data_IF_842983139064
#
_entry.id   IF_842983139064
#
_cell.length_a   1.000
_cell.length_b   1.000
_cell.length_c   1.000
_cell.angle_alpha   90.00
_cell.angle_beta   90.00
_cell.angle_gamma   90.00
#
_symmetry.space_group_name_H-M   'P 1'
#
loop_
_entity.id
_entity.type
_entity.pdbx_description
1 polymer ?
#
# COMPACT_ATOMS: atom_id res chain seq x y z
N UNK A 1 28.52 -19.69 4.26
CA UNK A 1 27.05 -18.90 4.14
C UNK A 1 27.06 -17.86 3.45
N UNK A 2 25.91 -17.67 2.76
CA UNK A 2 26.23 -16.75 1.70
C UNK A 2 24.66 -16.25 1.80
N UNK A 3 24.84 -15.21 1.52
CA UNK A 3 23.68 -14.15 1.34
C UNK A 3 23.43 -13.72 -0.05
N UNK A 4 21.89 -13.85 -1.05
CA UNK A 4 21.98 -12.99 -1.95
C UNK A 4 21.19 -12.10 -1.74
N UNK A 5 20.94 -11.41 -2.73
CA UNK A 5 20.34 -9.63 -2.48
C UNK A 5 20.05 -9.43 -4.02
N UNK A 6 18.43 -8.47 -3.78
CA UNK A 6 18.23 -8.17 -5.04
C UNK A 6 19.31 -6.74 -5.47
N UNK A 7 19.15 -6.86 -6.77
CA UNK A 7 19.90 -5.00 -7.39
C UNK A 7 19.06 -3.87 -6.99
N UNK A 8 18.96 -3.53 -5.84
CA UNK A 8 18.09 -2.34 -5.72
C UNK A 8 18.89 -1.55 -4.27
N UNK A 9 18.39 -0.44 -4.50
CA UNK A 9 19.82 0.70 -3.81
C UNK A 9 19.07 0.23 -1.81
N UNK A 10 17.61 -0.35 -1.78
CA UNK A 10 17.79 -0.62 -0.40
C UNK A 10 18.09 -1.74 0.16
N UNK A 11 18.46 -2.99 -0.57
CA UNK A 11 18.65 -4.18 -0.51
C UNK A 11 20.47 -3.93 -0.05
N UNK A 12 21.07 -3.30 -1.26
CA UNK A 12 22.22 -3.30 -1.40
C UNK A 12 23.24 -2.47 -0.07
N UNK A 13 22.17 -1.65 0.31
CA UNK A 13 22.78 -0.78 1.43
C UNK A 13 22.69 -1.57 2.67
N UNK A 14 21.67 -2.51 3.04
CA UNK A 14 21.81 -3.52 4.51
C UNK A 14 22.54 -4.93 4.11
N UNK A 15 22.47 -4.99 3.44
CA UNK A 15 22.87 -6.47 2.88
C UNK A 15 24.96 -6.08 2.51
N UNK A 16 25.22 -5.07 2.40
CA UNK A 16 27.06 -4.40 2.35
C UNK A 16 27.42 -4.42 3.66
N UNK A 17 26.30 -3.81 4.68
CA UNK A 17 26.38 -3.70 5.65
C UNK A 17 26.48 -4.94 6.94
N UNK A 18 25.74 -6.00 6.32
CA UNK A 18 25.47 -7.35 7.31
C UNK A 18 26.91 -8.19 6.78
N UNK A 19 27.44 -7.95 5.56
CA UNK A 19 28.21 -8.63 4.82
C UNK A 19 29.76 -8.00 5.53
N UNK A 20 29.58 -6.83 6.02
CA UNK A 20 31.25 -6.25 6.56
C UNK A 20 30.89 -7.05 8.13
N UNK A 21 29.88 -6.73 8.79
CA UNK A 21 29.52 -7.39 10.33
C UNK A 21 30.15 -8.75 10.51
N UNK A 22 29.55 -9.33 9.37
CA UNK A 22 29.70 -10.97 9.34
C UNK A 22 30.60 -11.45 8.90
N UNK A 23 31.38 -11.03 8.26
CA UNK A 23 32.02 -11.54 7.23
C UNK A 23 31.91 -12.36 6.70
N UNK A 24 30.99 -12.38 5.79
CA UNK A 24 30.12 -12.97 4.62
C UNK A 24 29.84 -12.80 3.45
N UNK A 25 29.75 -12.99 2.40
CA UNK A 25 29.51 -13.01 0.77
C UNK A 25 28.43 -12.63 0.49
N UNK A 26 28.37 -11.61 0.31
CA UNK A 26 27.06 -11.08 -1.13
C UNK A 26 27.14 -11.14 -1.89
N UNK A 27 26.29 -12.05 -2.84
CA UNK A 27 25.88 -12.22 -4.20
C UNK A 27 24.80 -11.40 -4.69
N UNK A 28 24.57 -10.81 -5.59
CA UNK A 28 23.15 -10.45 -6.30
C UNK A 28 22.74 -11.66 -7.22
N UNK A 29 21.32 -11.89 -7.15
CA UNK A 29 20.41 -13.15 -7.39
C UNK A 29 21.08 -12.93 -8.85
N UNK A 30 21.03 -11.95 -9.83
CA UNK A 30 20.91 -11.76 -10.86
C UNK A 30 22.34 -12.51 -11.92
N UNK A 31 23.18 -12.33 -10.56
CA UNK A 31 24.37 -12.91 -11.07
C UNK A 31 25.07 -14.70 -10.71
N UNK A 32 24.42 -14.83 -10.44
CA UNK A 32 24.29 -16.48 -9.71
C UNK A 32 24.26 -17.13 -11.00
N UNK A 33 25.65 -17.77 -11.03
CA UNK A 33 25.81 -19.19 -11.76
C UNK A 33 25.00 -20.40 -11.49
N UNK A 34 24.50 -20.64 -11.68
CA UNK A 34 23.15 -22.15 -10.71
C UNK A 34 24.19 -23.45 -11.14
N UNK A 35 24.82 -23.77 -12.40
CA UNK A 35 25.21 -24.89 -12.67
C UNK A 35 26.73 -25.24 -11.92
N UNK A 36 27.00 -24.09 -10.92
CA UNK A 36 28.37 -24.12 -10.25
C UNK A 36 27.95 -24.61 -8.43
N UNK A 37 27.79 -26.16 -8.01
CA UNK A 37 27.40 -26.36 -6.90
C UNK A 37 28.35 -25.29 -5.31
N UNK A 38 27.84 -24.93 -4.97
CA UNK A 38 28.37 -24.59 -3.64
C UNK A 38 28.06 -25.12 -2.47
N UNK A 39 29.25 -25.00 -1.95
CA UNK A 39 29.87 -25.55 -0.08
C UNK A 39 28.98 -25.53 0.24
N UNK A 40 28.11 -24.56 0.64
CA UNK A 40 27.35 -23.43 1.68
C UNK A 40 26.15 -24.64 2.28
N UNK A 41 26.17 -24.68 3.43
CA UNK A 41 25.12 -25.24 3.76
C UNK A 41 23.35 -24.52 4.02
N UNK A 42 23.89 -23.23 4.75
CA UNK A 42 23.14 -22.22 4.65
C UNK A 42 22.85 -21.11 3.99
N UNK A 43 22.03 -20.65 3.44
CA UNK A 43 21.54 -20.30 2.34
C UNK A 43 20.60 -19.02 3.30
N UNK A 44 21.37 -17.32 2.85
CA UNK A 44 20.08 -16.74 3.38
C UNK A 44 19.64 -15.56 1.50
N UNK A 45 18.35 -15.53 1.74
CA UNK A 45 18.04 -14.63 0.34
C UNK A 45 17.12 -13.64 0.69
N UNK A 46 17.82 -11.85 1.24
CA UNK A 46 17.01 -11.39 1.01
C UNK A 46 15.64 -10.90 -0.45
N UNK A 47 14.84 -11.00 0.10
CA UNK A 47 13.93 -10.68 -1.48
C UNK A 47 13.30 -9.41 -1.56
N UNK A 48 13.60 -8.65 -2.32
CA UNK A 48 12.50 -7.40 -2.24
C UNK A 48 10.98 -6.94 -3.09
N UNK A 49 10.57 -6.38 -2.06
CA UNK A 49 8.98 -6.19 -2.19
C UNK A 49 8.63 -5.43 -2.71
N UNK A 50 8.39 -5.09 -4.23
CA UNK A 50 8.30 -3.13 -4.42
C UNK A 50 6.88 -3.51 -4.81
N UNK A 51 5.81 -4.03 -4.25
CA UNK A 51 4.81 -3.31 -4.33
C UNK A 51 3.61 -3.96 -5.37
N UNK A 52 4.49 -4.78 -5.70
CA UNK A 52 3.87 -6.11 -7.12
C UNK A 52 4.14 -7.42 -6.04
N UNK A 53 2.91 -8.20 -5.76
CA UNK A 53 1.86 -9.43 -5.17
C UNK A 53 3.05 -10.29 -5.79
N UNK A 54 4.01 -10.50 -6.86
CA UNK A 54 4.42 -11.46 -7.78
C UNK A 54 6.44 -11.44 -7.32
N UNK A 55 6.89 -12.78 -7.39
CA UNK A 55 8.81 -12.48 -7.17
C UNK A 55 8.66 -11.79 -8.06
N UNK A 56 9.71 -11.20 -8.28
CA UNK A 56 10.77 -11.34 -10.01
C UNK A 56 11.19 -12.10 -10.29
N UNK A 57 11.37 -12.42 -12.03
CA UNK A 57 11.69 -13.21 -13.04
C UNK A 57 13.00 -14.17 -12.04
N UNK A 58 13.78 -13.48 -11.50
CA UNK A 58 15.10 -13.84 -10.91
C UNK A 58 14.92 -14.42 -9.68
N UNK A 59 14.28 -14.10 -8.79
CA UNK A 59 13.78 -14.83 -7.92
C UNK A 59 13.35 -16.21 -8.13
N UNK A 60 12.43 -16.14 -9.15
CA UNK A 60 11.71 -17.16 -9.36
C UNK A 60 12.60 -18.24 -10.02
N UNK A 61 13.70 -17.79 -10.52
CA UNK A 61 14.88 -18.93 -11.40
C UNK A 61 15.50 -19.26 -10.68
N UNK A 62 15.93 -18.23 -9.02
CA UNK A 62 17.02 -19.72 -8.07
C UNK A 62 15.73 -20.40 -7.68
N UNK A 63 14.47 -20.07 -7.19
CA UNK A 63 13.70 -20.81 -6.27
C UNK A 63 12.93 -21.60 -6.56
N UNK A 64 13.08 -21.57 -8.01
CA UNK A 64 12.79 -23.23 -8.56
C UNK A 64 14.06 -24.43 -8.96
N UNK A 65 15.38 -23.77 -8.50
CA UNK A 65 16.45 -24.11 -9.22
C UNK A 65 17.22 -25.37 -8.34
N UNK A 66 17.73 -26.21 -8.70
CA UNK A 66 18.12 -27.66 -7.97
C UNK A 66 19.44 -27.00 -6.92
N UNK A 67 19.94 -25.77 -6.70
CA UNK A 67 20.39 -24.97 -6.34
C UNK A 67 20.83 -24.99 -4.85
N UNK A 68 19.42 -24.80 -4.53
CA UNK A 68 18.65 -24.49 -2.95
C UNK A 68 18.63 -25.84 -2.83
N UNK A 69 18.34 -27.17 -3.44
CA UNK A 69 17.97 -28.14 -2.85
C UNK A 69 19.04 -29.35 -1.69
N UNK A 70 18.09 -28.98 -0.37
CA UNK A 70 18.83 -29.97 0.83
C UNK A 70 19.88 -29.27 1.45
N UNK A 71 19.58 -27.45 1.23
CA UNK A 71 20.50 -26.76 2.19
C UNK A 71 19.32 -25.96 3.10
N UNK A 72 20.07 -25.57 4.01
CA UNK A 72 18.78 -24.92 5.24
C UNK A 72 19.17 -22.95 4.56
N UNK A 73 18.10 -23.08 4.00
CA UNK A 73 17.30 -21.62 3.80
C UNK A 73 16.41 -20.72 4.32
N UNK A 74 16.78 -19.91 4.82
CA UNK A 74 16.67 -18.43 4.95
C UNK A 74 15.64 -17.34 4.50
N UNK A 75 14.84 -16.62 4.49
CA UNK A 75 14.13 -15.72 3.11
C UNK A 75 13.66 -14.88 4.56
N UNK A 76 14.30 -13.55 4.15
CA UNK A 76 14.20 -12.19 4.55
C UNK A 76 13.24 -11.45 3.28
N UNK A 77 11.89 -10.56 3.77
CA UNK A 77 11.61 -9.97 2.59
C UNK A 77 11.14 -8.24 3.11
N UNK A 78 12.13 -8.16 2.69
CA UNK A 78 12.18 -6.50 2.56
C UNK A 78 11.90 -5.41 1.22
N UNK A 79 11.15 -4.42 2.03
CA UNK A 79 10.58 -3.60 0.70
C UNK A 79 10.34 -1.97 1.39
N UNK A 80 9.94 -1.18 -0.20
CA UNK A 80 9.70 0.12 0.53
C UNK A 80 8.21 0.35 0.81
N UNK A 81 7.36 -0.23 0.64
CA UNK A 81 5.86 -0.13 0.42
C UNK A 81 5.24 -0.51 1.40
N UNK A 82 4.08 -0.22 2.29
CA UNK A 82 3.29 -0.05 3.93
C UNK A 82 2.70 -1.64 3.72
N UNK A 83 2.42 -2.39 2.25
CA UNK A 83 1.30 -3.27 2.64
C UNK A 83 2.22 -4.30 3.51
N UNK A 84 1.11 -4.97 4.83
CA UNK A 84 1.50 -5.53 5.82
C UNK A 84 1.76 -7.44 5.42
N UNK A 85 2.84 -7.62 4.93
CA UNK A 85 3.41 -9.28 4.64
C UNK A 85 3.11 -10.09 6.02
N UNK A 86 2.18 -11.00 5.46
CA UNK A 86 1.72 -11.97 6.18
C UNK A 86 2.12 -13.77 5.54
N UNK A 87 1.79 -14.65 6.50
CA UNK A 87 2.05 -16.57 5.87
C UNK A 87 1.21 -16.75 4.95
N UNK A 88 -0.14 -15.40 4.76
CA UNK A 88 -1.28 -15.71 3.41
C UNK A 88 -0.99 -14.22 2.44
N UNK A 89 0.00 -13.88 2.55
CA UNK A 89 0.42 -12.74 1.28
C UNK A 89 0.70 -13.77 0.10
N UNK A 90 0.61 -13.15 -1.16
CA UNK A 90 0.82 -14.04 -2.36
C UNK A 90 2.09 -14.48 -2.36
N UNK A 91 2.88 -13.28 -2.38
CA UNK A 91 4.62 -13.11 -2.25
C UNK A 91 5.19 -14.46 -1.51
N UNK A 92 4.63 -14.57 -0.29
CA UNK A 92 4.94 -15.57 0.48
C UNK A 92 4.61 -16.86 0.01
N UNK A 93 3.49 -16.76 -0.47
CA UNK A 93 2.60 -18.63 -0.97
C UNK A 93 3.15 -18.91 -2.25
N UNK A 94 3.89 -17.70 -3.05
CA UNK A 94 4.59 -18.29 -3.90
C UNK A 94 5.83 -18.67 -3.30
N UNK A 95 6.51 -18.37 -2.55
CA UNK A 95 8.10 -18.76 -2.13
C UNK A 95 8.03 -19.82 -1.51
N UNK A 96 6.95 -20.11 -0.33
CA UNK A 96 6.60 -21.72 -0.07
C UNK A 96 5.98 -22.85 -1.13
N UNK A 97 5.71 -22.12 -2.04
CA UNK A 97 5.19 -23.40 -3.39
C UNK A 97 6.31 -23.81 -3.92
N UNK A 98 7.53 -22.56 -4.27
CA UNK A 98 8.98 -23.07 -4.90
C UNK A 98 9.69 -24.11 -4.30
N UNK A 99 9.11 -23.16 -2.58
CA UNK A 99 10.54 -23.79 -1.47
C UNK A 99 10.28 -25.14 -1.41
N UNK A 100 9.04 -25.55 -1.04
CA UNK A 100 8.81 -26.66 -0.42
C UNK A 100 8.81 -27.67 -1.74
N UNK A 101 8.68 -27.59 -2.93
CA UNK A 101 8.40 -28.21 -4.06
C UNK A 101 10.22 -29.40 -3.81
N UNK A 102 11.41 -27.84 -3.48
CA UNK A 102 12.59 -28.62 -3.79
C UNK A 102 13.79 -28.92 -2.90
N UNK A 103 12.85 -28.32 -1.33
CA UNK A 103 13.65 -28.12 -0.03
C UNK A 103 12.82 -27.82 1.24
N UNK A 104 13.24 -29.00 2.17
CA UNK A 104 12.38 -29.33 3.60
C UNK A 104 13.03 -28.41 4.81
N UNK A 105 13.51 -27.68 4.31
CA UNK A 105 14.51 -26.87 5.59
C UNK A 105 14.06 -25.22 5.36
N UNK A 106 12.82 -25.32 5.04
CA UNK A 106 13.22 -23.65 5.10
C UNK A 106 12.40 -22.59 6.00
N UNK A 107 13.05 -21.35 6.12
CA UNK A 107 12.38 -20.56 6.73
C UNK A 107 11.95 -19.66 6.25
N UNK A 108 10.55 -18.59 6.27
CA UNK A 108 10.23 -17.51 5.91
C UNK A 108 10.21 -17.11 7.03
N UNK A 109 10.51 -15.50 6.76
CA UNK A 109 10.04 -14.36 7.24
C UNK A 109 9.03 -13.52 6.72
N UNK A 110 7.63 -14.05 7.14
CA UNK A 110 6.80 -13.01 6.13
C UNK A 110 6.51 -11.97 6.55
N UNK A 111 7.17 -11.16 7.64
CA UNK A 111 7.08 -9.87 8.28
C UNK A 111 7.96 -9.48 7.31
N UNK A 112 7.75 -8.07 6.49
CA UNK A 112 8.43 -6.88 5.65
C UNK A 112 9.30 -6.27 6.68
N UNK A 113 10.56 -6.61 6.64
CA UNK A 113 11.66 -5.44 7.24
C UNK A 113 12.31 -4.14 6.67
N UNK A 114 12.05 -3.19 6.96
CA UNK A 114 12.63 -2.39 7.03
C UNK A 114 13.93 -1.82 7.30
N UNK A 115 15.00 -1.21 6.23
CA UNK A 115 16.38 -0.62 6.79
C UNK A 115 15.97 0.31 7.59
N UNK A 116 15.02 1.27 8.11
CA UNK A 116 15.10 1.98 9.39
C UNK A 116 14.55 1.26 10.46
N UNK A 117 14.23 0.16 10.51
CA UNK A 117 13.96 -1.14 11.59
C UNK A 117 14.23 -1.82 11.89
N UNK A 118 15.23 -2.25 11.35
CA UNK A 118 16.18 -3.38 11.67
C UNK A 118 17.73 -3.11 12.23
N UNK A 119 18.07 -3.35 13.34
CA UNK A 119 19.34 -3.59 14.31
C UNK A 119 19.93 -4.84 13.84
N UNK A 120 21.08 -4.02 12.71
CA UNK A 120 21.92 -4.82 12.37
C UNK A 120 22.79 -5.46 13.25
N UNK A 121 23.42 -5.32 14.34
CA UNK A 121 24.01 -5.90 15.33
C UNK A 121 22.94 -7.15 15.52
N UNK A 122 21.47 -7.08 16.09
CA UNK A 122 20.93 -7.84 16.59
C UNK A 122 21.10 -8.84 15.88
N UNK A 123 20.68 -8.72 14.67
CA UNK A 123 20.62 -9.69 13.62
C UNK A 123 22.22 -10.24 13.23
N UNK A 124 22.84 -9.40 13.85
CA UNK A 124 24.26 -10.26 14.00
C UNK A 124 24.29 -11.27 14.52
N UNK A 125 24.37 -11.07 15.95
CA UNK A 125 24.30 -11.78 17.38
C UNK A 125 23.44 -12.86 17.01
N UNK A 126 22.49 -12.99 16.35
CA UNK A 126 21.42 -13.75 15.62
C UNK A 126 21.84 -15.18 14.43
N UNK A 127 22.40 -14.22 13.60
CA UNK A 127 23.17 -15.26 12.67
C UNK A 127 23.94 -16.24 13.41
N UNK A 128 24.77 -15.58 14.11
CA UNK A 128 26.19 -15.99 15.15
C UNK A 128 25.42 -17.54 15.86
N UNK A 129 24.03 -17.13 16.36
CA UNK A 129 23.52 -17.90 17.17
C UNK A 129 22.78 -19.22 16.70
N UNK A 130 22.09 -19.01 15.27
CA UNK A 130 21.45 -20.13 14.57
C UNK A 130 22.62 -20.56 14.04
N UNK A 131 23.76 -20.26 14.14
CA UNK A 131 25.03 -21.52 13.44
C UNK A 131 25.67 -21.90 14.25
N UNK A 132 25.22 -21.98 16.00
CA UNK A 132 25.94 -22.71 17.36
C UNK A 132 24.37 -23.35 17.54
N UNK A 133 23.39 -23.72 16.90
CA UNK A 133 22.17 -24.47 17.66
C UNK A 133 21.16 -24.83 16.58
N UNK A 134 20.88 -25.91 17.02
CA UNK A 134 19.52 -26.73 16.40
C UNK A 134 18.38 -26.32 17.06
N UNK A 135 17.90 -24.67 16.44
CA UNK A 135 16.46 -24.01 17.51
C UNK A 135 14.86 -24.51 16.71
N UNK A 136 14.22 -24.68 17.59
CA UNK A 136 12.75 -24.84 17.28
C UNK A 136 12.06 -23.64 17.14
N UNK A 137 11.39 -23.73 15.83
CA UNK A 137 11.06 -22.92 15.25
C UNK A 137 10.21 -21.47 15.62
N UNK A 138 9.64 -21.31 16.95
CA UNK A 138 8.95 -20.51 17.91
C UNK A 138 10.11 -19.54 18.54
N UNK A 139 10.86 -19.73 18.98
CA UNK A 139 12.13 -18.79 19.72
C UNK A 139 12.87 -18.05 18.47
N UNK A 140 13.02 -18.29 17.19
CA UNK A 140 13.25 -17.39 16.27
C UNK A 140 12.55 -16.30 15.96
N UNK A 141 11.02 -16.51 16.10
CA UNK A 141 10.15 -16.44 15.16
C UNK A 141 9.94 -14.78 16.42
N UNK A 142 9.57 -15.40 17.50
CA UNK A 142 9.88 -13.99 18.96
C UNK A 142 10.75 -13.14 18.58
N UNK A 143 11.94 -13.79 18.65
CA UNK A 143 13.32 -12.77 18.66
C UNK A 143 13.09 -11.79 17.45
N UNK A 144 13.00 -12.15 16.33
CA UNK A 144 12.84 -11.20 14.98
C UNK A 144 11.64 -10.13 15.45
N UNK A 145 10.64 -10.70 15.83
CA UNK A 145 9.50 -9.62 16.01
C UNK A 145 9.79 -8.62 17.19
N UNK A 146 10.58 -8.53 17.93
CA UNK A 146 11.18 -8.03 18.68
C UNK A 146 11.79 -7.11 18.36
N UNK A 147 12.81 -7.09 17.25
CA UNK A 147 13.42 -5.98 16.84
C UNK A 147 12.92 -5.15 15.82
N UNK A 148 11.42 -5.77 15.02
CA UNK A 148 10.79 -4.98 14.61
C UNK A 148 9.77 -3.80 15.03
N UNK A 149 9.85 -4.08 16.43
CA UNK A 149 8.79 -3.94 17.57
C UNK A 149 9.61 -2.15 18.55
N UNK A 150 10.89 -2.17 17.63
CA UNK A 150 11.86 -1.08 18.47
C UNK A 150 11.82 0.37 17.91
N UNK A 151 11.62 0.52 16.74
CA UNK A 151 11.42 2.22 16.20
C UNK A 151 10.52 2.73 15.53
N UNK A 152 9.04 2.34 16.31
CA UNK A 152 7.89 3.35 16.10
C UNK A 152 7.10 2.73 17.64
N UNK A 153 8.09 3.44 18.80
CA UNK A 153 7.41 3.06 20.11
C UNK A 153 6.21 4.30 20.49
N UNK A 154 6.13 5.60 19.87
CA UNK A 154 5.65 6.48 20.31
C UNK A 154 4.64 7.52 19.04
N UNK A 155 3.93 8.09 19.01
CA UNK A 155 3.19 8.97 18.21
C UNK A 155 4.26 10.29 18.19
N UNK A 156 4.05 10.93 17.33
CA UNK A 156 5.09 12.13 16.76
C UNK A 156 4.26 13.33 16.33
N UNK A 157 4.69 14.53 17.01
CA UNK A 157 4.20 15.81 16.35
C UNK A 157 5.38 16.09 15.06
N UNK A 158 4.90 15.55 13.90
CA UNK A 158 6.03 16.48 13.18
C UNK A 158 6.15 17.80 12.68
N UNK A 159 5.26 18.70 12.92
CA UNK A 159 5.06 20.19 13.19
C UNK A 159 4.09 20.70 13.69
N UNK A 160 4.03 21.95 13.86
CA UNK A 160 3.01 22.66 14.83
C UNK A 160 1.79 22.06 14.43
N UNK A 161 1.25 21.62 12.98
CA UNK A 161 -0.03 21.73 12.52
C UNK A 161 -0.44 20.42 12.40
N UNK A 162 0.37 19.37 12.59
CA UNK A 162 0.41 17.77 12.16
C UNK A 162 0.77 17.16 13.34
N UNK A 163 -0.31 16.53 13.54
CA UNK A 163 -0.48 14.76 14.91
C UNK A 163 -0.69 13.67 14.03
N UNK A 164 0.83 12.96 14.07
CA UNK A 164 0.46 11.49 13.47
C UNK A 164 1.30 10.73 14.37
N UNK A 165 -0.26 9.70 14.83
CA UNK A 165 0.12 8.66 15.69
C UNK A 165 0.12 7.80 14.96
N UNK A 166 0.33 7.60 13.69
CA UNK A 166 1.27 6.52 13.04
C UNK A 166 1.93 5.72 13.43
N UNK A 167 2.08 4.25 13.94
CA UNK A 167 3.05 3.60 14.12
C UNK A 167 2.86 2.21 13.99
N UNK A 168 4.13 1.49 13.68
CA UNK A 168 4.44 0.32 13.38
C UNK A 168 3.58 -1.01 14.11
N UNK A 169 3.17 -1.57 13.45
CA UNK A 169 2.02 -2.30 13.71
C UNK A 169 0.68 -2.36 14.83
N UNK A 170 0.25 -0.87 14.46
CA UNK A 170 -0.94 -0.26 15.60
C UNK A 170 -0.28 0.16 17.30
N UNK A 171 1.47 0.67 17.08
CA UNK A 171 1.63 0.50 18.22
C UNK A 171 1.07 1.77 18.89
N UNK A 172 -0.08 2.58 18.67
CA UNK A 172 -1.02 3.59 19.37
C UNK A 172 -1.64 2.88 19.86
N UNK A 173 -2.57 2.37 19.60
CA UNK A 173 -3.92 0.96 20.52
C UNK A 173 -2.68 0.04 21.35
N UNK A 174 -1.88 -0.31 21.05
CA UNK A 174 -0.71 -1.28 21.56
C UNK A 174 -0.36 -0.52 23.06
N UNK A 175 0.30 0.46 22.56
CA UNK A 175 0.56 1.35 23.83
C UNK A 175 -0.37 1.62 24.93
N UNK A 176 -1.57 1.75 24.26
CA UNK A 176 -2.86 2.45 25.54
C UNK A 176 -3.56 1.08 25.66
N UNK A 177 -3.57 -0.06 25.34
CA UNK A 177 -3.43 -1.50 26.01
C UNK A 177 -3.22 -1.70 26.59
N UNK A 178 -1.81 -1.90 26.58
CA UNK A 178 -0.78 -1.63 28.12
C UNK A 178 -1.31 -1.26 29.27
N UNK A 179 -1.70 0.00 29.30
CA UNK A 179 -1.66 0.92 30.40
C UNK A 179 -3.41 0.46 30.72
N UNK A 180 -4.09 -0.68 29.90
CA UNK A 180 -5.45 -0.84 30.32
C UNK A 180 -6.32 0.34 29.61
N UNK A 181 -6.12 1.20 28.93
CA UNK A 181 -6.86 2.46 28.48
C UNK A 181 -7.32 2.08 26.56
N UNK A 182 -8.82 2.56 26.53
CA UNK A 182 -9.48 2.42 25.42
C UNK A 182 -8.95 3.05 24.16
N UNK A 183 -8.25 2.37 23.36
CA UNK A 183 -8.00 3.22 22.32
C UNK A 183 -8.94 4.46 21.70
N UNK A 184 -10.12 3.53 21.43
CA UNK A 184 -11.25 4.29 20.63
C UNK A 184 -12.13 5.83 21.47
N UNK A 185 -11.27 5.35 22.85
CA UNK A 185 -11.73 6.97 23.93
C UNK A 185 -10.81 7.70 23.71
N UNK A 186 -9.97 7.40 23.70
CA UNK A 186 -8.48 8.57 23.68
C UNK A 186 -8.26 8.80 21.96
N UNK A 187 -8.90 8.16 21.07
CA UNK A 187 -8.58 9.30 19.96
C UNK A 187 -9.66 9.97 19.30
N UNK A 188 -11.25 9.62 20.13
CA UNK A 188 -12.33 10.31 20.01
C UNK A 188 -12.10 11.77 20.83
N UNK A 189 -10.94 11.62 22.16
CA UNK A 189 -10.53 12.71 22.95
C UNK A 189 -9.58 13.86 22.11
N UNK A 190 -8.90 13.01 21.31
CA UNK A 190 -8.00 13.48 20.05
C UNK A 190 -8.49 14.02 18.74
N UNK A 191 -9.20 13.09 18.44
CA UNK A 191 -10.22 14.36 17.58
C UNK A 191 -10.87 15.38 17.69
N UNK A 192 -11.71 15.69 18.76
CA UNK A 192 -12.88 16.32 19.74
C UNK A 192 -11.70 17.67 20.40
N UNK A 193 -11.14 17.49 20.62
CA UNK A 193 -10.09 18.56 21.08
C UNK A 193 -8.78 18.94 20.65
N UNK A 194 -8.18 18.40 19.51
CA UNK A 194 -6.76 18.49 18.52
C UNK A 194 -7.44 20.02 18.71
N UNK A 195 -6.17 20.55 18.46
CA UNK A 195 -5.99 21.84 17.83
C UNK A 195 -4.31 21.91 16.91
N UNK A 196 -4.67 20.82 15.84
CA UNK A 196 -3.87 20.37 14.57
C UNK A 196 -4.57 20.46 13.73
N UNK A 197 -4.57 21.05 12.52
CA UNK A 197 -4.93 20.85 11.34
C UNK A 197 -4.84 19.50 10.82
N UNK A 198 -4.10 18.74 10.70
CA UNK A 198 -3.87 17.47 10.02
C UNK A 198 -3.75 16.49 10.97
N UNK A 199 -4.50 15.54 11.24
CA UNK A 199 -4.51 14.36 11.77
C UNK A 199 -3.98 13.16 10.67
N UNK A 200 -3.01 12.21 11.03
CA UNK A 200 -2.69 11.00 10.50
C UNK A 200 -2.62 9.67 11.22
N UNK A 201 -3.13 8.98 11.13
CA UNK A 201 -3.27 7.52 12.04
C UNK A 201 -3.84 6.48 11.43
N UNK A 202 -2.70 5.94 10.68
CA UNK A 202 -2.69 5.08 9.82
C UNK A 202 -2.56 3.78 10.57
N UNK A 203 -2.66 2.50 9.98
CA UNK A 203 -2.75 1.20 10.56
C UNK A 203 -3.29 0.90 12.25
N UNK A 204 -4.37 1.78 12.45
CA UNK A 204 -4.74 1.62 14.16
C UNK A 204 -6.10 0.74 13.47
N UNK A 205 -6.28 -0.47 14.22
CA UNK A 205 -7.39 -1.01 14.00
C UNK A 205 -8.67 0.14 15.01
N UNK A 206 -9.34 0.21 13.61
CA UNK A 206 -10.79 1.75 13.92
C UNK A 206 -11.71 0.74 13.23
N UNK A 207 -12.35 -0.94 13.33
CA UNK A 207 -13.22 -1.49 12.68
C UNK A 207 -14.45 -0.92 13.77
N UNK A 208 -14.35 -0.79 14.47
CA UNK A 208 -15.55 -0.65 16.14
C UNK A 208 -15.51 0.87 16.33
N UNK A 209 -14.76 1.88 15.47
CA UNK A 209 -14.30 3.19 15.90
C UNK A 209 -15.66 4.26 15.48
N UNK A 210 -16.20 5.06 16.42
CA UNK A 210 -17.67 5.66 16.20
C UNK A 210 -17.06 7.21 16.02
N UNK A 211 -17.61 7.72 14.79
CA UNK A 211 -17.02 9.13 14.31
C UNK A 211 -18.52 10.06 14.40
N UNK A 212 -19.56 9.43 15.19
CA UNK A 212 -20.57 10.05 15.68
C UNK A 212 -20.36 11.33 17.16
N UNK A 213 -21.21 12.02 17.02
CA UNK A 213 -21.03 12.95 18.20
C UNK A 213 -19.36 13.71 18.22
N UNK A 214 -18.60 13.57 17.47
CA UNK A 214 -17.31 14.22 17.08
C UNK A 214 -17.75 15.64 16.56
N UNK A 215 -17.78 16.67 17.18
CA UNK A 215 -17.35 18.08 16.27
C UNK A 215 -16.28 18.43 16.06
N UNK A 216 -15.40 19.22 15.37
CA UNK A 216 -14.27 19.57 15.27
C UNK A 216 -14.04 20.64 13.82
N UNK A 217 -14.08 21.92 14.41
CA UNK A 217 -13.51 23.20 13.47
C UNK A 217 -12.38 23.46 13.65
N UNK A 218 -11.09 22.84 13.67
CA UNK A 218 -9.93 23.06 13.04
C UNK A 218 -9.28 22.49 12.11
N UNK A 219 -9.22 20.69 12.25
CA UNK A 219 -9.11 20.06 11.24
C UNK A 219 -9.52 20.19 9.96
N UNK A 220 -8.13 20.28 9.21
CA UNK A 220 -8.22 20.21 7.61
C UNK A 220 -8.08 19.34 6.93
N UNK A 221 -7.35 18.32 7.33
CA UNK A 221 -7.04 17.23 6.68
C UNK A 221 -7.34 15.97 7.86
N UNK A 222 -7.63 14.89 7.20
CA UNK A 222 -7.33 13.31 7.97
C UNK A 222 -7.06 12.22 7.18
N UNK A 223 -6.07 11.80 7.29
CA UNK A 223 -5.31 9.98 6.90
C UNK A 223 -5.43 9.28 7.82
N UNK A 224 -6.84 8.35 7.43
CA UNK A 224 -7.17 6.92 8.53
C UNK A 224 -6.90 6.22 7.50
N UNK A 225 -5.45 5.73 7.12
CA UNK A 225 -5.53 4.47 6.07
C UNK A 225 -4.75 3.11 6.71
N UNK A 226 -5.34 2.10 5.98
CA UNK A 226 -5.45 0.61 6.59
C UNK A 226 -5.62 0.55 8.14
N UNK A 227 -7.26 1.08 8.08
CA UNK A 227 -7.56 0.72 9.78
C UNK A 227 -8.80 -0.43 9.83
N UNK A 228 -8.52 -0.61 8.83
CA UNK A 228 -9.96 -2.08 8.73
C UNK A 228 -11.08 -1.58 9.20
N UNK A 229 -12.06 -0.72 8.64
CA UNK A 229 -12.51 0.85 8.70
C UNK A 229 -14.23 -0.18 7.85
N UNK A 230 -15.02 -0.40 7.89
CA UNK A 230 -15.93 -0.99 7.15
C UNK A 230 -17.09 -0.32 6.58
N UNK A 231 -17.35 0.94 7.33
CA UNK A 231 -18.39 1.81 6.98
C UNK A 231 -18.00 3.50 6.77
N UNK A 232 -18.46 4.12 5.40
CA UNK A 232 -18.13 5.41 5.40
C UNK A 232 -18.03 6.25 6.78
N UNK A 233 -16.79 6.74 7.59
CA UNK A 233 -17.39 7.54 8.39
C UNK A 233 -18.16 8.41 8.71
N UNK A 234 -18.91 8.98 9.72
CA UNK A 234 -19.76 10.22 9.57
C UNK A 234 -18.50 11.67 9.72
N UNK A 235 -18.59 12.32 9.01
CA UNK A 235 -17.13 13.65 9.02
C UNK A 235 -18.14 15.03 9.04
N UNK A 236 -19.56 15.17 8.91
CA UNK A 236 -20.37 16.27 8.61
C UNK A 236 -20.29 17.56 9.86
N UNK A 237 -19.52 17.03 10.52
CA UNK A 237 -19.14 18.03 11.96
C UNK A 237 -18.05 18.29 12.13
N UNK A 238 -17.31 18.07 11.08
CA UNK A 238 -15.81 18.29 10.83
C UNK A 238 -15.56 19.79 9.73
N UNK A 239 -16.21 20.80 10.22
CA UNK A 239 -16.72 21.51 9.77
C UNK A 239 -15.67 22.75 8.65
N UNK A 240 -14.51 22.16 8.71
CA UNK A 240 -13.10 23.01 8.25
C UNK A 240 -12.36 21.85 7.18
N UNK A 241 -12.74 20.59 7.44
CA UNK A 241 -12.18 19.57 6.57
C UNK A 241 -12.32 19.94 5.31
N UNK A 242 -10.69 19.96 4.58
CA UNK A 242 -10.97 20.11 3.16
C UNK A 242 -10.25 18.43 2.25
N UNK A 243 -9.62 17.93 3.25
CA UNK A 243 -8.93 16.67 2.91
C UNK A 243 -9.16 15.14 3.29
N UNK A 244 -10.04 14.32 2.98
CA UNK A 244 -10.26 13.13 3.22
C UNK A 244 -9.68 11.83 2.77
N UNK A 245 -8.55 10.86 3.66
CA UNK A 245 -7.99 9.79 2.88
C UNK A 245 -8.55 8.56 3.36
N UNK A 246 -8.90 7.70 3.50
CA UNK A 246 -9.42 6.39 3.74
C UNK A 246 -9.33 5.64 2.90
N UNK A 247 -7.93 5.61 2.57
CA UNK A 247 -7.33 4.53 1.38
C UNK A 247 -6.92 3.18 2.24
N UNK A 248 -7.47 2.04 1.58
CA UNK A 248 -6.72 0.66 1.85
C UNK A 248 -7.54 0.24 3.32
N UNK A 249 -8.65 0.41 3.25
CA UNK A 249 -9.91 0.31 4.43
C UNK A 249 -10.84 -0.90 3.67
N UNK A 250 -11.52 -1.35 4.58
CA UNK A 250 -12.99 -2.56 4.21
C UNK A 250 -14.09 -1.74 3.79
N UNK A 251 -14.03 -0.65 3.22
CA UNK A 251 -15.41 -0.11 3.25
C UNK A 251 -15.72 -0.72 1.68
N UNK A 252 -17.53 -0.71 2.24
CA UNK A 252 -18.32 -1.13 1.04
C UNK A 252 -19.33 -0.22 0.14
N UNK A 253 -19.40 0.78 0.67
CA UNK A 253 -20.28 1.57 0.61
C UNK A 253 -20.13 2.83 0.80
N UNK A 254 -19.47 4.05 -0.42
CA UNK A 254 -19.11 4.90 0.25
C UNK A 254 -20.16 6.16 0.28
N UNK A 255 -20.61 6.78 1.19
CA UNK A 255 -21.46 7.64 1.73
C UNK A 255 -21.14 9.21 1.41
N UNK A 256 -21.69 9.67 0.24
CA UNK A 256 -21.01 11.52 0.14
C UNK A 256 -21.19 12.14 0.87
N UNK A 257 -22.73 12.17 1.33
CA UNK A 257 -23.56 13.20 2.45
C UNK A 257 -23.14 12.64 3.46
N UNK A 258 -21.84 12.16 4.16
CA UNK A 258 -21.43 11.82 5.22
C UNK A 258 -20.30 12.95 5.91
N UNK A 259 -19.64 13.92 4.31
CA UNK A 259 -19.08 15.05 4.54
C UNK A 259 -19.40 15.95 4.50
N UNK A 260 -18.98 16.89 5.18
CA UNK A 260 -18.76 18.39 5.11
C UNK A 260 -18.58 19.03 3.73
N UNK A 261 -19.39 19.84 3.52
CA UNK A 261 -19.22 20.61 2.02
C UNK A 261 -18.06 21.73 1.73
N UNK A 262 -17.20 21.34 2.73
CA UNK A 262 -15.61 22.25 2.65
C UNK A 262 -14.76 21.20 1.68
N UNK A 263 -14.68 20.02 1.86
CA UNK A 263 -14.11 18.80 1.24
C UNK A 263 -13.83 19.00 -0.08
N UNK A 264 -13.06 19.17 -0.13
CA UNK A 264 -12.24 19.56 -1.56
C UNK A 264 -11.30 18.46 -2.50
N UNK A 265 -11.23 17.31 -1.69
CA UNK A 265 -9.98 16.01 -1.77
C UNK A 265 -10.72 14.70 -1.29
N UNK A 266 -11.26 13.88 -2.15
CA UNK A 266 -11.31 12.91 -1.55
C UNK A 266 -10.43 11.24 -2.13
N UNK A 267 -10.02 10.59 -0.83
CA UNK A 267 -9.08 9.41 -1.41
C UNK A 267 -9.76 8.08 -0.51
N UNK A 268 -10.18 6.92 -1.37
CA UNK A 268 -10.87 5.69 -0.91
C UNK A 268 -10.35 4.75 -1.47
N UNK A 269 -9.61 5.29 -2.11
CA UNK A 269 -8.69 3.81 -3.11
C UNK A 269 -8.41 2.54 -2.29
N UNK A 270 -8.13 1.31 -2.98
CA UNK A 270 -7.75 0.04 -1.89
C UNK A 270 -8.70 -0.32 -1.15
N UNK A 271 -10.46 0.17 -1.42
CA UNK A 271 -11.23 -0.52 -0.70
C UNK A 271 -11.86 -1.69 -1.48
N UNK A 272 -13.53 -1.48 -1.04
CA UNK A 272 -13.98 -2.96 -1.44
C UNK A 272 -15.60 -2.01 -2.67
N UNK A 273 -15.54 -1.05 -2.53
CA UNK A 273 -16.43 -0.22 -2.93
C UNK A 273 -17.19 -1.05 -3.91
N UNK A 274 -18.35 -0.99 -4.13
CA UNK A 274 -19.09 -1.62 -4.75
C UNK A 274 -20.32 -0.41 -5.19
N UNK A 275 -20.54 0.52 -4.34
CA UNK A 275 -21.62 1.18 -4.86
C UNK A 275 -21.06 2.81 -4.19
N UNK A 276 -21.54 4.04 -4.74
CA UNK A 276 -21.67 5.25 -4.30
C UNK A 276 -23.38 6.06 -3.83
N UNK A 277 -23.28 6.29 -2.46
CA UNK A 277 -24.54 6.60 -2.50
C UNK A 277 -24.55 8.50 -2.46
N UNK A 278 -25.63 8.95 -2.65
CA UNK A 278 -25.81 10.91 -2.55
C UNK A 278 -26.85 11.43 -2.83
N UNK A 279 -27.52 11.97 -1.95
CA UNK A 279 -28.39 13.03 -2.81
C UNK A 279 -27.95 13.50 -4.03
N UNK A 280 -28.52 13.12 -5.26
CA UNK A 280 -28.96 13.18 -6.60
C UNK A 280 -29.33 14.99 -6.75
N UNK A 281 -30.15 15.21 -5.91
CA UNK A 281 -30.87 16.43 -5.76
C UNK A 281 -29.60 17.59 -5.08
N UNK A 282 -28.62 17.26 -4.61
CA UNK A 282 -27.33 18.32 -4.08
C UNK A 282 -26.35 18.11 -4.75
N UNK A 283 -25.37 18.93 -5.12
CA UNK A 283 -24.53 19.12 -5.92
C UNK A 283 -23.02 19.37 -5.07
N UNK A 284 -22.36 18.55 -5.39
CA UNK A 284 -20.61 18.05 -4.91
C UNK A 284 -19.82 18.71 -5.78
N UNK A 285 -20.29 20.58 -6.59
CA UNK A 285 -18.89 20.99 -7.06
C UNK A 285 -18.08 21.83 -6.38
N UNK A 286 -17.75 21.20 -4.92
CA UNK A 286 -17.00 21.91 -4.46
C UNK A 286 -15.59 20.90 -4.63
N UNK A 287 -16.01 19.34 -4.56
CA UNK A 287 -14.65 18.17 -4.68
C UNK A 287 -14.18 18.42 -6.21
N UNK A 288 -13.14 18.35 -6.17
CA UNK A 288 -12.09 19.01 -7.30
C UNK A 288 -11.69 17.45 -7.56
N UNK A 289 -11.15 16.78 -6.63
CA UNK A 289 -9.73 16.03 -6.83
C UNK A 289 -10.98 14.60 -5.61
N UNK A 290 -11.27 13.09 -6.81
CA UNK A 290 -11.78 11.87 -6.65
C UNK A 290 -10.71 11.12 -6.91
N UNK A 291 -10.83 10.02 -5.61
CA UNK A 291 -9.28 8.69 -6.06
C UNK A 291 -10.13 7.58 -5.31
N UNK A 292 -10.81 6.69 -6.03
CA UNK A 292 -11.02 5.50 -5.96
C UNK A 292 -10.69 4.14 -6.53
N UNK A 293 -9.40 4.29 -7.13
CA UNK A 293 -8.45 3.48 -7.39
C UNK A 293 -8.99 2.04 -6.72
N UNK A 294 -8.11 1.18 -7.79
CA UNK A 294 -8.67 -0.76 -6.75
C UNK A 294 -9.98 -0.54 -5.87
N UNK A 295 -11.22 -0.59 -6.56
CA UNK A 295 -12.39 -1.09 -5.99
C UNK A 295 -13.17 -2.03 -6.45
N UNK A 296 -14.14 -1.95 -6.45
CA UNK A 296 -15.32 -2.97 -7.41
C UNK A 296 -16.11 -2.22 -8.00
N UNK A 297 -16.22 -0.55 -8.53
CA UNK A 297 -17.48 0.07 -9.35
C UNK A 297 -17.67 -0.60 -10.34
N UNK A 298 -19.05 -0.81 -10.58
CA UNK A 298 -18.99 -0.88 -12.19
C UNK A 298 -20.07 0.26 -12.75
N UNK A 299 -21.08 0.96 -12.20
CA UNK A 299 -21.84 2.12 -12.19
C UNK A 299 -21.37 3.41 -11.83
N UNK A 300 -21.60 4.41 -12.54
CA UNK A 300 -20.58 5.71 -12.66
C UNK A 300 -21.44 6.98 -13.15
N UNK A 301 -22.77 6.47 -12.89
CA UNK A 301 -24.08 7.82 -12.69
C UNK A 301 -23.68 8.57 -12.23
N UNK A 302 -23.52 8.49 -10.66
CA UNK A 302 -23.21 9.32 -9.95
C UNK A 302 -22.13 10.41 -10.07
N UNK A 303 -21.52 10.03 -11.16
CA UNK A 303 -20.04 11.21 -11.65
C UNK A 303 -20.93 12.25 -12.20
N UNK A 304 -22.21 12.45 -12.85
CA UNK A 304 -22.86 13.28 -12.70
C UNK A 304 -23.44 14.48 -11.71
N UNK A 305 -23.01 14.42 -10.94
CA UNK A 305 -23.05 15.27 -9.39
C UNK A 305 -22.01 15.98 -9.13
N UNK A 306 -20.85 15.65 -10.06
CA UNK A 306 -19.30 16.24 -9.75
C UNK A 306 -18.61 17.01 -10.46
N UNK A 307 -19.50 17.96 -11.20
CA UNK A 307 -19.20 18.69 -12.37
C UNK A 307 -18.04 19.55 -11.93
N UNK A 308 -16.63 19.56 -11.24
CA UNK A 308 -15.64 20.38 -10.72
C UNK A 308 -14.62 19.73 -10.63
N UNK A 309 -14.73 18.25 -10.86
CA UNK A 309 -13.49 17.37 -10.51
C UNK A 309 -12.66 17.42 -11.75
N UNK A 310 -10.91 18.13 -11.50
CA UNK A 310 -10.02 18.15 -12.15
C UNK A 310 -9.02 16.78 -11.65
N UNK A 311 -9.21 15.88 -11.04
CA UNK A 311 -8.76 15.20 -10.79
C UNK A 311 -9.54 13.81 -10.52
N UNK A 312 -9.89 12.77 -11.51
CA UNK A 312 -10.57 11.51 -11.34
C UNK A 312 -9.51 10.18 -11.65
N UNK A 313 -9.50 9.55 -10.19
CA UNK A 313 -8.43 8.10 -10.05
C UNK A 313 -9.89 6.95 -10.09
N UNK A 314 -9.89 6.23 -11.07
CA UNK A 314 -11.11 5.15 -11.00
C UNK A 314 -10.59 3.44 -11.74
N UNK A 315 -9.16 3.89 -11.70
CA UNK A 315 -8.33 2.75 -12.21
C UNK A 315 -8.56 1.68 -11.10
N UNK A 316 -8.41 0.32 -12.07
CA UNK A 316 -8.44 -0.96 -11.37
C UNK A 316 -9.72 -1.28 -11.02
N UNK A 317 -10.83 -0.69 -11.41
CA UNK A 317 -12.14 -1.19 -11.41
C UNK A 317 -12.59 -2.20 -12.43
N UNK A 318 -13.65 -2.79 -12.57
CA UNK A 318 -14.21 -3.68 -13.04
C UNK A 318 -14.73 -3.20 -14.48
N UNK A 319 -14.42 -1.85 -14.78
CA UNK A 319 -14.77 -1.58 -16.27
C UNK A 319 -14.32 -1.96 -17.67
N UNK A 320 -15.72 -2.50 -18.07
CA UNK A 320 -15.18 -2.66 -19.49
C UNK A 320 -15.74 -1.67 -20.72
N UNK A 321 -15.91 -0.80 -20.42
CA UNK A 321 -15.78 0.65 -21.19
C UNK A 321 -15.85 1.75 -20.52
N UNK A 322 -14.87 2.46 -20.91
CA UNK A 322 -15.02 4.36 -20.30
C UNK A 322 -16.42 4.56 -20.13
N UNK A 323 -16.89 5.14 -18.65
CA UNK A 323 -18.56 5.29 -18.62
C UNK A 323 -18.22 6.88 -19.37
N UNK A 324 -20.14 6.80 -20.22
CA UNK A 324 -20.23 7.93 -20.34
C UNK A 324 -20.19 9.30 -19.74
N UNK A 325 -20.19 9.55 -18.61
CA UNK A 325 -20.58 10.55 -17.44
C UNK A 325 -19.01 11.44 -16.96
N UNK A 326 -17.97 10.60 -17.80
CA UNK A 326 -16.56 11.31 -17.74
C UNK A 326 -16.96 12.27 -18.32
N UNK A 327 -17.19 12.18 -19.63
CA UNK A 327 -17.46 13.15 -20.49
C UNK A 327 -18.12 14.46 -20.30
N UNK A 328 -18.77 14.62 -19.02
CA UNK A 328 -19.96 15.42 -18.55
C UNK A 328 -18.77 16.73 -17.98
N UNK A 329 -17.48 15.80 -17.48
CA UNK A 329 -16.67 16.43 -16.77
C UNK A 329 -15.29 17.60 -16.92
N UNK A 330 -16.15 18.47 -17.58
CA UNK A 330 -15.43 19.76 -18.54
C UNK A 330 -14.12 20.27 -17.97
N UNK A 331 -13.81 20.10 -16.45
CA UNK A 331 -13.08 20.96 -15.54
C UNK A 331 -11.73 19.91 -15.80
N UNK A 332 -11.96 18.23 -16.32
CA UNK A 332 -11.10 17.56 -15.83
C UNK A 332 -9.44 17.71 -16.04
N UNK A 333 -8.40 17.62 -15.18
CA UNK A 333 -7.66 17.76 -16.48
C UNK A 333 -6.46 16.38 -15.77
N UNK A 334 -6.41 15.83 -14.98
CA UNK A 334 -6.01 14.44 -14.71
C UNK A 334 -7.37 13.33 -14.63
N UNK A 335 -7.29 12.39 -15.56
CA UNK A 335 -8.33 10.99 -15.29
C UNK A 335 -7.02 9.66 -15.42
N UNK A 336 -7.16 8.55 -14.49
CA UNK A 336 -6.80 8.00 -14.44
C UNK A 336 -7.30 6.43 -14.05
N UNK A 337 -7.81 5.81 -15.80
CA UNK A 337 -8.45 4.74 -15.97
C UNK A 337 -7.70 3.48 -15.89
N UNK A 338 -6.10 3.40 -15.84
CA UNK A 338 -5.66 2.28 -15.79
C UNK A 338 -5.92 1.03 -14.71
N UNK A 339 -4.90 0.00 -15.23
CA UNK A 339 -5.30 -1.50 -15.27
C UNK A 339 -6.86 -1.79 -14.84
N UNK A 340 -7.90 -1.64 -16.15
CA UNK A 340 -9.32 -1.47 -16.73
C UNK A 340 -8.61 -2.35 -17.84
N UNK A 341 -10.66 -2.95 -17.95
CA UNK A 341 -10.97 -3.91 -19.12
C UNK A 341 -11.36 -3.65 -20.41
N UNK A 342 -10.96 -2.02 -20.66
CA UNK A 342 -11.54 -1.36 -21.59
C UNK A 342 -11.04 -1.73 -22.83
N UNK A 343 -11.75 -1.80 -23.85
CA UNK A 343 -11.43 -2.33 -25.23
C UNK A 343 -10.66 -1.40 -25.94
N UNK A 344 -11.12 0.43 -25.82
CA UNK A 344 -11.44 1.40 -27.14
C UNK A 344 -11.12 2.41 -25.71
N UNK A 345 -10.83 3.53 -26.61
CA UNK A 345 -11.32 5.06 -25.97
C UNK A 345 -12.47 5.41 -27.12
N UNK A 346 -13.22 6.21 -26.42
CA UNK A 346 -14.84 6.69 -27.48
C UNK A 346 -14.08 7.48 -27.53
N UNK A 347 -14.33 8.35 -29.09
CA UNK A 347 -13.99 9.72 -29.69
C UNK A 347 -14.67 10.92 -28.37
N UNK A 348 -15.58 10.83 -27.73
CA UNK A 348 -16.08 11.79 -26.84
C UNK A 348 -14.76 12.01 -25.97
N UNK A 349 -14.02 11.26 -25.81
CA UNK A 349 -12.99 11.77 -24.90
C UNK A 349 -11.94 12.80 -25.21
N UNK A 350 -12.00 13.07 -26.96
CA UNK A 350 -11.64 14.58 -27.43
C UNK A 350 -12.48 15.45 -26.71
N UNK A 351 -13.51 15.61 -26.29
CA UNK A 351 -14.13 16.70 -25.71
C UNK A 351 -13.75 17.22 -24.41
N UNK A 352 -12.79 16.61 -23.84
CA UNK A 352 -12.23 16.83 -22.55
C UNK A 352 -11.20 17.79 -22.57
N UNK A 353 -11.33 18.98 -23.32
CA UNK A 353 -10.52 20.05 -23.62
C UNK A 353 -9.62 20.80 -22.42
N UNK A 354 -9.70 20.50 -21.56
CA UNK A 354 -8.98 20.32 -20.26
C UNK A 354 -7.59 19.81 -19.92
N UNK A 355 -7.85 18.21 -20.66
CA UNK A 355 -7.42 17.15 -19.84
C UNK A 355 -5.84 17.28 -20.48
N UNK A 356 -4.72 17.13 -19.70
CA UNK A 356 -3.23 17.11 -19.55
C UNK A 356 -2.71 15.81 -19.55
N UNK A 357 -3.26 15.06 -18.61
CA UNK A 357 -2.82 14.19 -18.46
C UNK A 357 -3.74 12.75 -18.18
N UNK A 358 -3.88 11.59 -19.12
CA UNK A 358 -4.63 10.20 -19.44
C UNK A 358 -3.60 9.06 -18.38
N UNK A 359 -3.96 7.82 -17.88
CA UNK A 359 -3.40 7.01 -17.08
C UNK A 359 -3.71 5.91 -18.00
N UNK A 360 -3.43 4.89 -18.68
CA UNK A 360 -4.33 3.63 -19.33
C UNK A 360 -3.33 2.62 -18.91
N UNK A 361 -2.16 2.88 -18.29
CA UNK A 361 -1.42 1.64 -18.02
C UNK A 361 -1.94 0.45 -18.09
N UNK A 362 -1.90 -0.63 -18.30
CA UNK A 362 -2.19 -1.95 -18.13
C UNK A 362 -3.66 -2.19 -18.44
N UNK A 363 -3.80 -1.30 -19.66
CA UNK A 363 -5.33 -2.07 -19.87
C UNK A 363 -5.03 -2.60 -21.48
N UNK A 364 -4.89 -3.65 -21.07
CA UNK A 364 -4.51 -4.85 -21.55
C UNK A 364 -5.26 -4.92 -23.34
N UNK A 365 -6.36 -5.16 -23.10
CA UNK A 365 -7.56 -5.55 -24.16
C UNK A 365 -7.88 -4.21 -24.81
N UNK A 366 -7.20 -2.61 -24.47
CA UNK A 366 -7.15 -2.06 -25.12
C UNK A 366 -6.29 -1.94 -26.90
N UNK A 367 -6.94 -1.27 -28.00
CA UNK A 367 -6.56 -1.41 -29.11
C UNK A 367 -5.46 -0.48 -29.42
N UNK A 368 -3.85 -0.99 -29.37
CA UNK A 368 -2.89 -0.27 -29.57
C UNK A 368 -2.90 0.81 -30.73
N UNK A 369 -4.08 0.70 -32.01
CA UNK A 369 -4.51 1.11 -33.13
C UNK A 369 -5.31 2.35 -33.26
N UNK A 370 -5.65 2.67 -31.26
CA UNK A 370 -6.52 3.79 -31.66
C UNK A 370 -6.04 5.18 -32.09
N UNK A 371 -6.71 5.84 -33.33
CA UNK A 371 -6.87 7.04 -33.86
C UNK A 371 -7.02 8.50 -32.83
N UNK A 372 -8.19 7.68 -31.71
CA UNK A 372 -8.19 8.44 -30.23
C UNK A 372 -6.81 8.97 -29.59
N UNK A 373 -6.51 7.73 -29.55
CA UNK A 373 -4.71 7.99 -28.83
C UNK A 373 -4.08 9.16 -29.62
N UNK A 374 -3.81 8.71 -30.47
CA UNK A 374 -2.72 9.77 -31.20
C UNK A 374 -3.33 10.84 -31.35
N UNK A 375 -4.49 11.14 -31.50
CA UNK A 375 -5.10 12.72 -31.39
C UNK A 375 -5.10 13.16 -30.00
N UNK A 376 -5.11 12.18 -29.20
CA UNK A 376 -5.08 12.75 -27.79
C UNK A 376 -3.33 13.01 -27.61
N UNK A 377 -2.18 12.56 -28.21
CA UNK A 377 -0.83 12.57 -28.14
C UNK A 377 -0.43 14.42 -28.74
N UNK A 378 -1.56 14.38 -30.09
CA UNK A 378 -0.69 15.54 -30.69
C UNK A 378 -1.97 16.38 -30.54
N UNK A 379 -2.63 16.90 -29.05
CA UNK A 379 -2.66 17.61 -28.57
C UNK A 379 -2.17 18.22 -27.40
N UNK A 380 -0.51 17.40 -26.78
CA UNK A 380 -0.19 17.25 -25.94
C UNK A 380 -0.45 16.92 -24.78
N UNK A 381 -1.04 15.87 -24.52
CA UNK A 381 -1.58 14.78 -23.30
C UNK A 381 -0.56 14.27 -23.03
N UNK A 382 0.06 14.06 -21.90
CA UNK A 382 0.55 12.85 -21.79
C UNK A 382 0.10 11.86 -21.26
N UNK A 383 0.24 10.95 -21.80
CA UNK A 383 -0.60 9.67 -22.12
C UNK A 383 0.73 8.42 -21.69
N UNK A 384 -0.12 7.99 -20.64
CA UNK A 384 1.01 7.07 -19.57
C UNK A 384 -0.21 5.46 -20.11
N UNK A 385 0.74 4.80 -20.95
CA UNK A 385 0.24 3.81 -21.50
C UNK A 385 0.85 2.51 -21.39
#
# INVERSE_FOLDING_TARGET
>A
MIIYNSNSTTSSGLTHRLSKILNIEVLEVSKINLDEPTLTELIILFINVSGEEELSTEWEILLKSQFINKKRVVVFLFGIYDDYIDQNSIIVKQIYHYLEMHNQYIKIFPKKISKFNLNVNEVKEFILYLKSKNIAEYLFHKEILSLTHINQKLPKIYDAETLNLTCNFDGFSNLLNVKNINSYQVLHQILLLSSQKIIICNRVDLSGFNYELIENNILEKIYFKSCLIQNTPKLSNFSNLKTINFSANKIIELEVDNFPSGVKRINFSKNTINKILLDKRKNYHHIESLALFNNRLIDFEWLNCFKKIKYLNIGMNPMLHVPEEIFGLKDIEHLNIAVTNIKYLPKEILDLNNLKKLDIKHCVNLSSNDFVLKKLISRGIEVIC
#
